data_IF_458979958664
#
_entry.id   IF_458979958664
#
_cell.length_a   1.000
_cell.length_b   1.000
_cell.length_c   1.000
_cell.angle_alpha   90.00
_cell.angle_beta   90.00
_cell.angle_gamma   90.00
#
_symmetry.space_group_name_H-M   'P 1'
#
loop_
_entity.id
_entity.type
_entity.pdbx_description
1 polymer ?
#
# COMPACT_ATOMS: atom_id res chain seq x y z
N UNK A 1 2.11 62.37 -18.59
CA UNK A 1 1.24 61.26 -18.69
C UNK A 1 2.72 60.37 -19.45
N UNK A 2 2.75 59.61 -18.20
CA UNK A 2 4.17 58.40 -18.71
C UNK A 2 3.19 56.88 -18.21
N UNK A 3 3.20 56.15 -19.31
CA UNK A 3 2.32 54.82 -18.89
C UNK A 3 3.40 53.82 -18.66
N UNK A 4 3.44 53.43 -17.26
CA UNK A 4 4.18 52.05 -17.07
C UNK A 4 3.43 51.68 -16.19
N UNK A 5 2.83 50.32 -17.36
CA UNK A 5 1.76 49.60 -16.93
C UNK A 5 2.83 48.36 -15.97
N UNK A 6 1.99 48.52 -14.71
CA UNK A 6 2.24 47.38 -13.45
C UNK A 6 2.72 46.23 -14.22
N UNK A 7 3.85 45.71 -14.27
CA UNK A 7 4.38 44.30 -14.91
C UNK A 7 3.59 42.91 -13.39
N UNK A 8 2.17 42.85 -13.98
CA UNK A 8 1.65 41.80 -12.91
C UNK A 8 2.73 40.77 -13.11
N UNK A 9 3.33 40.62 -11.97
CA UNK A 9 4.46 39.17 -11.54
C UNK A 9 3.24 38.53 -11.53
N UNK A 10 3.13 37.89 -12.87
CA UNK A 10 2.29 35.90 -12.70
C UNK A 10 3.28 35.20 -11.34
N UNK A 11 3.07 35.84 -10.50
CA UNK A 11 3.75 34.44 -9.40
C UNK A 11 2.33 33.05 -9.91
N UNK A 12 2.79 32.54 -10.87
CA UNK A 12 2.14 31.00 -10.63
C UNK A 12 2.52 30.18 -9.50
N UNK A 13 1.86 30.16 -8.48
CA UNK A 13 1.84 29.94 -7.01
C UNK A 13 1.35 28.25 -8.02
N UNK A 14 2.29 27.44 -8.11
CA UNK A 14 2.74 25.85 -7.87
C UNK A 14 1.73 25.43 -6.70
N UNK A 15 0.41 25.51 -7.20
CA UNK A 15 -0.60 24.33 -5.92
C UNK A 15 0.60 23.49 -6.48
N UNK A 16 0.79 22.76 -5.33
CA UNK A 16 1.21 21.05 -5.15
C UNK A 16 0.25 20.28 -5.74
N UNK A 17 -0.03 20.10 -6.78
CA UNK A 17 -1.13 19.31 -7.42
C UNK A 17 -0.73 17.69 -6.43
N UNK A 18 -1.23 17.64 -5.62
CA UNK A 18 -1.42 16.51 -4.83
C UNK A 18 -1.90 14.96 -5.59
N UNK A 19 -0.77 14.53 -5.54
CA UNK A 19 -0.59 13.05 -6.15
C UNK A 19 -1.75 12.12 -5.84
N UNK A 20 -2.86 12.37 -5.55
CA UNK A 20 -4.20 11.82 -5.19
C UNK A 20 -4.84 11.38 -6.36
N UNK A 21 -4.86 11.20 -7.97
CA UNK A 21 -5.11 10.69 -8.61
C UNK A 21 -4.06 10.21 -10.06
N UNK A 22 -2.78 9.81 -8.88
CA UNK A 22 -1.67 8.95 -10.04
C UNK A 22 -2.15 7.43 -10.31
N UNK A 23 -2.98 7.01 -9.32
CA UNK A 23 -3.37 5.47 -9.75
C UNK A 23 -4.92 5.68 -9.90
N UNK A 24 -5.83 4.45 -10.47
CA UNK A 24 -7.26 4.53 -10.91
C UNK A 24 -8.14 4.63 -9.66
N UNK A 25 -9.01 5.19 -10.10
CA UNK A 25 -10.12 5.53 -8.95
C UNK A 25 -10.35 4.38 -8.44
N UNK A 26 -10.44 2.82 -8.88
CA UNK A 26 -10.99 2.22 -8.52
C UNK A 26 -10.50 1.29 -7.38
N UNK A 27 -8.74 1.40 -7.28
CA UNK A 27 -7.90 0.72 -6.25
C UNK A 27 -7.82 2.20 -5.59
N UNK A 28 -7.92 3.57 -5.89
CA UNK A 28 -7.35 4.65 -4.88
C UNK A 28 -8.28 5.87 -4.82
N UNK A 29 -9.64 5.77 -3.94
CA UNK A 29 -10.42 6.66 -4.14
C UNK A 29 -9.91 8.08 -3.60
N UNK A 30 -8.66 8.45 -4.28
CA UNK A 30 -7.80 9.65 -3.60
C UNK A 30 -6.98 10.14 -2.39
N UNK A 31 -8.18 8.81 -1.33
CA UNK A 31 -7.20 9.05 -0.03
C UNK A 31 -7.08 7.90 0.70
N UNK A 32 -6.96 7.00 -0.34
CA UNK A 32 -7.02 5.12 0.30
C UNK A 32 -5.08 4.90 -0.05
N UNK A 33 -4.59 5.89 -0.81
CA UNK A 33 -3.04 5.46 -1.09
C UNK A 33 -2.07 5.78 -0.29
N UNK A 34 -1.04 5.12 0.22
CA UNK A 34 0.26 5.70 0.94
C UNK A 34 1.67 4.50 0.07
N UNK A 35 2.58 5.13 -0.17
CA UNK A 35 4.07 4.16 -0.14
C UNK A 35 4.39 3.24 1.25
N UNK A 36 4.76 2.61 0.78
CA UNK A 36 4.90 1.34 1.35
C UNK A 36 5.85 1.92 2.48
N UNK A 37 6.25 1.70 3.89
CA UNK A 37 7.39 2.25 4.33
C UNK A 37 8.10 1.32 5.10
N UNK A 38 7.82 0.09 5.55
CA UNK A 38 8.03 -1.53 5.72
C UNK A 38 7.09 -2.57 5.00
N UNK A 39 8.36 -4.05 4.58
CA UNK A 39 7.99 -5.06 4.21
C UNK A 39 8.61 -5.68 4.59
N UNK A 40 7.54 -7.07 5.49
CA UNK A 40 7.95 -8.24 6.15
C UNK A 40 7.36 -9.74 5.44
N UNK A 41 8.38 -10.37 4.50
CA UNK A 41 7.71 -11.48 4.09
C UNK A 41 7.01 -12.11 5.27
N UNK A 42 6.17 -12.96 5.13
CA UNK A 42 5.55 -13.96 5.98
C UNK A 42 5.83 -15.18 5.41
N UNK A 43 6.44 -16.00 6.47
CA UNK A 43 7.57 -16.92 6.11
C UNK A 43 6.08 -17.91 6.48
N UNK A 44 6.38 -19.30 5.63
CA UNK A 44 5.38 -20.11 6.31
C UNK A 44 5.82 -21.01 7.02
N UNK A 45 4.94 -21.46 8.13
CA UNK A 45 5.57 -22.22 9.41
C UNK A 45 6.82 -23.21 8.58
N UNK A 46 8.33 -23.08 9.01
CA UNK A 46 9.31 -23.51 8.76
C UNK A 46 8.85 -25.02 9.18
N UNK A 47 9.51 -25.89 8.98
CA UNK A 47 9.79 -27.25 9.70
C UNK A 47 10.05 -27.36 11.14
N UNK A 48 10.93 -26.67 11.51
CA UNK A 48 10.94 -25.92 13.10
C UNK A 48 9.48 -25.53 13.97
N UNK A 49 8.45 -25.09 13.34
CA UNK A 49 7.17 -24.70 14.00
C UNK A 49 6.48 -26.28 13.66
N UNK A 50 6.47 -26.87 13.41
CA UNK A 50 5.73 -28.51 13.13
C UNK A 50 6.00 -29.95 14.53
N UNK A 51 7.42 -28.67 15.47
CA UNK A 51 7.98 -29.99 16.26
C UNK A 51 7.84 -28.89 17.28
N UNK A 52 7.42 -28.14 17.49
CA UNK A 52 7.36 -26.76 19.01
C UNK A 52 6.52 -26.12 19.18
N UNK A 53 5.60 -25.70 18.73
CA UNK A 53 4.51 -24.21 19.06
C UNK A 53 3.19 -24.79 19.58
N UNK A 54 2.24 -24.78 20.90
CA UNK A 54 1.23 -24.81 21.02
C UNK A 54 0.15 -23.47 20.49
N UNK A 55 0.94 -22.73 19.91
CA UNK A 55 0.32 -21.45 19.70
C UNK A 55 0.01 -21.46 18.31
N UNK A 56 0.40 -22.44 17.34
CA UNK A 56 -0.30 -23.11 15.96
C UNK A 56 -1.74 -24.14 15.80
N UNK A 57 -1.90 -24.18 17.25
CA UNK A 57 -2.86 -25.49 17.07
C UNK A 57 -4.27 -24.68 17.48
N UNK A 58 -4.67 -23.36 17.65
CA UNK A 58 -5.40 -22.62 18.25
C UNK A 58 -5.74 -21.46 17.38
N UNK A 59 -5.11 -21.50 16.01
CA UNK A 59 -5.75 -20.12 15.11
C UNK A 59 -6.57 -21.09 14.50
N UNK A 60 -7.52 -20.08 13.85
CA UNK A 60 -8.67 -21.11 13.07
C UNK A 60 -8.24 -21.17 11.82
N UNK A 61 -8.60 -21.67 10.92
CA UNK A 61 -8.76 -21.78 9.40
C UNK A 61 -8.77 -21.05 8.72
N UNK A 62 -10.12 -19.72 9.05
CA UNK A 62 -9.76 -18.43 8.56
C UNK A 62 -8.76 -17.72 8.32
N UNK A 63 -7.86 -18.01 9.08
CA UNK A 63 -6.38 -17.50 8.99
C UNK A 63 -5.27 -17.61 7.78
N UNK A 64 -5.31 -18.92 7.37
CA UNK A 64 -4.93 -19.79 6.71
C UNK A 64 -4.48 -19.30 5.58
N UNK A 65 -4.72 -17.82 5.06
CA UNK A 65 -4.67 -17.28 3.66
C UNK A 65 -3.22 -16.82 4.33
N UNK A 66 -2.45 -16.45 4.94
CA UNK A 66 -1.67 -15.81 5.80
C UNK A 66 -0.07 -16.86 5.38
N UNK A 67 -0.24 -18.05 5.18
CA UNK A 67 0.49 -18.77 5.04
C UNK A 67 1.00 -19.70 3.65
N UNK A 68 0.71 -18.80 2.98
CA UNK A 68 1.42 -19.03 1.29
C UNK A 68 2.48 -18.31 0.99
N UNK A 69 3.61 -19.17 1.03
CA UNK A 69 4.50 -19.08 0.57
C UNK A 69 4.90 -18.00 -0.22
N UNK A 70 5.60 -16.44 0.28
CA UNK A 70 5.40 -15.46 -1.06
C UNK A 70 3.94 -14.30 -0.17
N UNK A 71 3.52 -14.51 0.78
CA UNK A 71 2.17 -13.41 1.33
C UNK A 71 2.94 -12.53 2.11
N UNK A 72 3.14 -11.52 2.26
CA UNK A 72 4.03 -10.14 2.75
C UNK A 72 2.92 -9.16 3.35
N UNK A 73 3.36 -8.45 4.87
CA UNK A 73 2.72 -7.23 5.30
C UNK A 73 3.57 -6.56 4.96
N UNK A 74 2.41 -5.45 4.82
CA UNK A 74 2.81 -4.32 4.38
C UNK A 74 2.37 -3.23 5.30
N UNK A 75 3.35 -2.11 5.34
CA UNK A 75 3.27 -1.31 6.55
C UNK A 75 3.04 0.48 5.91
N UNK A 76 2.09 1.19 5.89
CA UNK A 76 2.30 2.31 5.32
C UNK A 76 1.79 3.28 6.64
N UNK A 77 1.54 4.71 6.32
CA UNK A 77 0.93 5.73 7.28
C UNK A 77 -0.35 5.71 7.36
N UNK A 78 -1.24 4.43 6.80
CA UNK A 78 -2.22 4.16 7.21
C UNK A 78 -2.74 3.42 7.81
N UNK A 79 -2.03 2.34 8.29
CA UNK A 79 -1.69 1.38 8.72
C UNK A 79 -0.54 -0.33 8.08
N UNK A 80 -1.22 -1.08 8.18
CA UNK A 80 -0.67 -2.43 7.99
C UNK A 80 -1.65 -3.50 7.63
N UNK A 81 -1.08 -4.20 6.56
CA UNK A 81 -2.06 -4.83 6.15
C UNK A 81 -1.53 -6.24 5.65
N UNK A 82 -2.00 -7.36 5.15
CA UNK A 82 -1.21 -8.73 4.47
C UNK A 82 -1.46 -8.61 3.08
N UNK A 83 -0.73 -9.08 2.29
CA UNK A 83 -0.77 -8.98 0.79
C UNK A 83 -0.84 -10.57 0.74
N UNK A 84 -1.74 -11.20 -0.08
CA UNK A 84 -1.45 -12.84 -0.17
C UNK A 84 -0.45 -12.73 -1.81
N UNK A 85 0.29 -13.85 -1.69
CA UNK A 85 1.09 -14.10 -2.90
C UNK A 85 0.30 -13.97 -4.01
N UNK A 86 -0.52 -14.37 -4.37
CA UNK A 86 -2.05 -14.21 -5.81
C UNK A 86 -2.07 -12.97 -5.84
N UNK A 87 -2.35 -12.26 -4.75
CA UNK A 87 -2.88 -11.15 -4.83
C UNK A 87 -2.25 -10.31 -6.19
N UNK A 88 -3.47 -9.62 -7.38
CA UNK A 88 -3.31 -8.95 -8.34
C UNK A 88 -1.91 -7.86 -7.88
N UNK A 89 -0.64 -7.99 -8.86
CA UNK A 89 0.30 -6.72 -8.21
C UNK A 89 -0.17 -5.75 -9.67
N UNK A 90 -0.10 -4.50 -9.77
CA UNK A 90 0.23 -3.31 -11.10
C UNK A 90 1.22 -3.09 -10.62
N UNK A 91 1.68 -2.61 -11.94
CA UNK A 91 3.02 -1.44 -11.72
C UNK A 91 2.57 0.30 -10.73
N UNK A 92 4.11 0.40 -10.75
CA UNK A 92 4.29 1.76 -9.95
C UNK A 92 5.07 2.58 -10.43
N UNK A 93 3.86 3.40 -10.74
CA UNK A 93 4.42 5.18 -11.36
C UNK A 93 5.67 6.06 -11.26
N UNK A 94 5.99 5.99 -9.60
CA UNK A 94 7.12 6.37 -9.34
C UNK A 94 8.53 5.19 -9.03
N UNK A 95 8.17 4.40 -9.31
CA UNK A 95 9.00 3.44 -9.06
C UNK A 95 8.80 2.83 -7.35
N UNK A 96 8.05 3.30 -6.89
CA UNK A 96 8.36 3.04 -5.04
C UNK A 96 6.68 1.81 -4.81
N UNK A 97 7.18 1.29 -3.78
CA UNK A 97 5.95 0.08 -3.71
C UNK A 97 4.91 1.32 -3.05
N UNK A 98 3.48 0.90 -3.96
CA UNK A 98 2.24 2.04 -2.94
C UNK A 98 1.13 0.58 -2.13
N UNK A 99 0.53 0.58 -1.27
CA UNK A 99 -0.77 0.50 -1.59
C UNK A 99 -1.82 1.23 -0.64
N UNK A 100 -2.71 0.54 -1.50
CA UNK A 100 -4.40 1.07 -1.58
C UNK A 100 -5.29 0.31 -0.49
N UNK A 101 -5.24 0.89 1.00
CA UNK A 101 -6.33 0.42 1.93
C UNK A 101 -7.26 1.21 2.60
N UNK A 102 -8.21 0.62 3.34
CA UNK A 102 -9.55 0.74 3.81
C UNK A 102 -9.51 0.03 5.03
N UNK A 103 -9.90 1.12 6.24
CA UNK A 103 -10.20 0.04 7.26
C UNK A 103 -11.62 -1.14 7.16
N UNK A 104 -11.19 -1.71 7.80
CA UNK A 104 -12.49 -3.36 7.49
C UNK A 104 -13.62 -3.10 8.61
N UNK A 105 -14.56 -3.57 8.72
CA UNK A 105 -15.48 -3.45 9.46
C UNK A 105 -15.57 -3.92 10.68
N UNK A 106 -14.61 -5.02 10.86
CA UNK A 106 -13.84 -5.72 12.14
C UNK A 106 -12.67 -4.63 12.50
N UNK A 107 -12.37 -3.82 12.37
CA UNK A 107 -11.33 -2.93 13.36
C UNK A 107 -9.81 -2.93 12.39
N UNK A 108 -9.39 -3.91 10.97
CA UNK A 108 -8.50 -3.92 10.25
C UNK A 108 -8.03 -3.06 9.28
N UNK A 109 -7.42 -3.23 8.74
CA UNK A 109 -7.00 -2.50 7.26
C UNK A 109 -7.53 -3.92 6.20
N UNK A 110 -7.87 -3.21 5.08
CA UNK A 110 -8.51 -4.09 4.16
C UNK A 110 -7.48 -3.69 3.11
N UNK A 111 -7.04 -4.60 2.26
CA UNK A 111 -6.09 -4.40 0.60
C UNK A 111 -7.18 -3.86 -0.55
N UNK A 112 -6.77 -3.30 -0.88
CA UNK A 112 -7.87 -3.20 -2.08
C UNK A 112 -6.95 -2.94 -3.51
N UNK A 113 -5.58 -2.62 -3.48
CA UNK A 113 -4.38 -2.67 -4.80
C UNK A 113 -3.09 -2.36 -4.29
N UNK A 114 -2.29 -3.13 -4.52
CA UNK A 114 -0.83 -3.01 -4.38
C UNK A 114 -0.36 -2.37 -5.86
N UNK A 115 0.76 -1.95 -5.65
CA UNK A 115 1.47 -1.19 -6.86
C UNK A 115 2.80 -1.82 -6.52
N UNK A 116 3.93 -2.38 -7.54
CA UNK A 116 5.06 -3.01 -7.20
C UNK A 116 6.05 -1.91 -7.96
N UNK A 117 6.95 -1.66 -7.71
CA UNK A 117 8.22 -1.33 -8.43
C UNK A 117 8.23 -2.20 -9.98
N UNK A 118 8.87 -1.42 -11.47
CA UNK A 118 8.96 -2.34 -12.60
C UNK A 118 9.89 -3.69 -12.20
N UNK A 119 9.87 -4.33 -12.81
CA UNK A 119 10.81 -5.87 -12.89
C UNK A 119 11.84 -5.66 -13.95
N UNK A 120 13.31 -4.96 -13.21
CA UNK A 120 13.81 -4.66 -14.30
C UNK A 120 14.69 -5.99 -14.68
#
# INVERSE_FOLDING_TARGET
MSKNWVLAALLVAATPAAAHDWYPIECCHGMDCAPVEKVEMLQPPGITGLLGSPAYASVPEARLRHDVPGSMMVTTKLGSVVVPADFPRRESKDNRMHACMRPADGGGMRLICIFMPPST
#
